data_IF_649936789312
#
_entry.id   IF_649936789312
#
_cell.length_a   1.000
_cell.length_b   1.000
_cell.length_c   1.000
_cell.angle_alpha   90.00
_cell.angle_beta   90.00
_cell.angle_gamma   90.00
#
_symmetry.space_group_name_H-M   'P 1'
#
loop_
_entity.id
_entity.type
_entity.pdbx_description
1 polymer ?
#
# COMPACT_ATOMS: atom_id res chain seq x y z
N UNK A 1 18.64 13.02 -13.72
CA UNK A 1 20.04 13.67 -13.95
C UNK A 1 21.41 13.77 -13.96
N UNK A 2 21.19 13.03 -12.04
CA UNK A 2 22.37 13.86 -11.60
C UNK A 2 23.70 13.05 -11.92
N UNK A 3 23.49 11.98 -12.33
CA UNK A 3 24.53 11.05 -12.68
C UNK A 3 24.96 10.98 -14.09
N UNK A 4 24.34 12.14 -14.82
CA UNK A 4 25.33 12.49 -16.31
C UNK A 4 26.50 13.62 -15.78
N UNK A 5 27.60 13.58 -16.53
CA UNK A 5 28.11 14.67 -16.97
C UNK A 5 27.59 15.98 -16.65
N UNK A 6 28.46 17.23 -16.35
CA UNK A 6 27.60 18.52 -16.33
C UNK A 6 27.39 19.05 -17.86
N UNK A 7 26.28 20.15 -17.97
CA UNK A 7 26.14 20.30 -19.41
C UNK A 7 27.50 20.73 -19.84
N UNK A 8 28.65 21.45 -18.64
CA UNK A 8 29.58 22.49 -19.20
C UNK A 8 30.43 21.15 -19.81
N UNK A 9 30.63 20.35 -19.54
CA UNK A 9 31.83 19.07 -19.94
C UNK A 9 30.67 18.82 -21.29
N UNK A 10 29.94 19.19 -21.84
CA UNK A 10 29.28 17.74 -22.86
C UNK A 10 28.22 17.56 -22.57
N UNK A 11 27.88 16.87 -20.87
CA UNK A 11 26.57 15.87 -20.97
C UNK A 11 25.48 16.87 -21.34
N UNK A 12 24.67 15.50 -21.75
CA UNK A 12 23.50 15.31 -22.52
C UNK A 12 22.45 14.62 -21.64
N UNK A 13 20.73 14.54 -21.86
CA UNK A 13 19.79 13.83 -21.38
C UNK A 13 18.85 13.80 -22.29
N UNK A 14 18.01 13.02 -23.19
CA UNK A 14 17.79 12.90 -23.92
C UNK A 14 16.21 12.20 -23.39
N UNK A 15 15.07 12.56 -23.07
CA UNK A 15 13.41 11.77 -23.04
C UNK A 15 12.64 11.33 -24.27
N UNK A 16 12.27 10.53 -24.45
CA UNK A 16 11.38 10.01 -25.39
C UNK A 16 10.16 9.37 -24.46
N UNK A 17 9.54 10.58 -24.58
CA UNK A 17 8.08 10.88 -23.79
C UNK A 17 6.76 11.62 -24.50
N UNK A 18 5.87 11.33 -24.47
CA UNK A 18 4.98 12.72 -24.35
C UNK A 18 5.63 13.92 -23.51
N UNK A 19 5.78 15.00 -24.49
CA UNK A 19 5.91 16.20 -23.92
C UNK A 19 5.09 17.08 -22.72
N UNK A 20 3.78 16.47 -22.93
CA UNK A 20 2.67 17.14 -22.10
C UNK A 20 2.92 16.69 -20.36
N UNK A 21 3.51 14.92 -20.68
CA UNK A 21 3.23 14.12 -19.46
C UNK A 21 3.77 15.27 -18.55
N UNK A 22 3.16 14.56 -17.15
CA UNK A 22 4.00 15.74 -15.98
C UNK A 22 5.17 15.15 -15.43
N UNK A 23 5.63 14.10 -15.25
CA UNK A 23 7.18 14.07 -15.16
C UNK A 23 8.14 14.24 -16.42
N UNK A 24 8.07 14.91 -17.26
CA UNK A 24 8.63 15.16 -18.25
C UNK A 24 8.65 16.62 -18.02
N UNK A 25 7.50 17.38 -17.67
CA UNK A 25 7.57 18.52 -17.14
C UNK A 25 8.24 19.05 -16.60
N UNK A 26 7.83 18.21 -14.76
CA UNK A 26 8.96 18.48 -13.96
C UNK A 26 10.27 18.38 -14.03
N UNK A 27 10.94 17.29 -15.14
CA UNK A 27 12.36 17.25 -15.30
C UNK A 27 12.76 18.57 -16.47
N UNK A 28 11.71 19.33 -17.29
CA UNK A 28 12.37 20.67 -18.01
C UNK A 28 12.29 21.68 -17.28
N UNK A 29 11.19 21.45 -16.22
CA UNK A 29 11.38 22.57 -15.17
C UNK A 29 12.70 22.55 -13.99
N UNK A 30 12.87 21.45 -13.89
CA UNK A 30 14.23 20.95 -12.73
C UNK A 30 13.32 21.27 -11.60
N UNK A 31 11.97 20.79 -11.31
CA UNK A 31 11.03 20.81 -10.48
C UNK A 31 10.24 19.29 -9.69
N UNK A 32 11.65 18.43 -9.52
CA UNK A 32 11.11 17.39 -9.04
C UNK A 32 10.52 17.51 -7.31
N UNK A 33 10.53 18.22 -6.58
CA UNK A 33 10.36 18.47 -5.23
C UNK A 33 8.10 18.51 -5.38
N UNK A 34 8.03 19.60 -6.25
CA UNK A 34 6.70 20.27 -6.30
C UNK A 34 6.16 19.05 -7.58
N UNK A 35 7.05 18.27 -8.32
CA UNK A 35 6.31 17.31 -9.07
C UNK A 35 6.06 16.15 -7.54
N UNK A 36 6.67 15.37 -6.42
CA UNK A 36 6.75 14.85 -5.78
C UNK A 36 5.65 15.23 -4.81
N UNK A 37 5.40 16.32 -4.48
CA UNK A 37 4.22 17.06 -3.41
C UNK A 37 3.04 16.50 -3.91
N UNK A 38 2.73 16.88 -5.64
CA UNK A 38 1.22 16.57 -6.27
C UNK A 38 1.41 14.79 -6.39
N UNK A 39 2.66 14.02 -6.77
CA UNK A 39 2.43 12.58 -6.43
C UNK A 39 1.48 12.10 -5.36
N UNK A 40 2.55 12.68 -3.74
CA UNK A 40 2.05 12.21 -2.53
C UNK A 40 0.12 12.61 -2.02
N UNK A 41 -0.04 13.57 -2.60
CA UNK A 41 -1.31 14.48 -2.24
C UNK A 41 -2.08 13.44 -3.31
N UNK A 42 -2.00 12.81 -4.67
CA UNK A 42 -3.00 12.41 -5.33
C UNK A 42 -3.07 11.14 -4.44
N UNK A 43 -1.87 10.29 -3.65
CA UNK A 43 -1.63 8.92 -3.20
C UNK A 43 -2.71 9.45 -1.96
N UNK A 44 -2.65 9.88 -1.17
CA UNK A 44 -3.20 10.37 -0.11
C UNK A 44 -4.67 10.18 -0.23
N UNK A 45 -5.21 11.15 -1.05
CA UNK A 45 -6.90 10.69 -1.54
C UNK A 45 -6.98 9.29 -1.80
N UNK A 46 -6.23 8.57 -2.21
CA UNK A 46 -6.69 7.46 -3.00
C UNK A 46 -6.48 6.08 -2.08
N UNK A 47 -5.87 6.27 -1.08
CA UNK A 47 -5.40 5.75 0.38
C UNK A 47 -4.12 4.75 -0.44
N UNK A 48 -3.28 5.43 -0.98
CA UNK A 48 -2.28 4.43 -2.06
C UNK A 48 -0.62 4.85 -1.08
N UNK A 49 0.00 3.72 -0.76
CA UNK A 49 1.30 3.83 -0.58
C UNK A 49 2.06 4.65 -1.19
N UNK A 50 2.65 5.47 -1.06
CA UNK A 50 3.16 5.69 0.50
C UNK A 50 2.11 6.62 1.72
N UNK A 51 1.26 6.77 0.79
CA UNK A 51 0.59 7.94 1.85
C UNK A 51 -0.56 7.01 2.82
N UNK A 52 -0.36 5.96 2.59
CA UNK A 52 -1.44 4.93 3.38
C UNK A 52 -0.70 3.78 4.09
N UNK A 53 -1.21 3.02 4.82
CA UNK A 53 -0.75 1.82 5.64
C UNK A 53 -1.47 0.74 5.23
N UNK A 54 -0.76 -0.38 5.03
CA UNK A 54 -1.24 -1.49 4.04
C UNK A 54 -1.25 -2.97 5.35
N UNK A 55 -2.56 -3.33 5.20
CA UNK A 55 -2.41 -5.19 5.94
C UNK A 55 -3.11 -6.11 4.93
N UNK A 56 -1.86 -7.13 4.40
CA UNK A 56 -2.77 -8.05 4.00
C UNK A 56 -2.59 -9.21 4.69
N UNK A 57 -4.08 -10.04 5.22
CA UNK A 57 -4.70 -10.60 5.18
C UNK A 57 -4.68 -12.49 3.85
N UNK A 58 -3.95 -13.39 4.54
CA UNK A 58 -4.16 -14.34 3.75
C UNK A 58 -4.49 -15.76 4.76
N UNK A 59 -6.03 -16.08 4.24
CA UNK A 59 -6.14 -17.63 5.09
C UNK A 59 -7.35 -18.57 3.81
N UNK A 60 -7.56 -19.49 4.48
CA UNK A 60 -8.65 -20.39 4.13
C UNK A 60 -9.98 -19.43 4.49
N UNK A 61 -10.97 -19.24 3.32
CA UNK A 61 -12.21 -17.92 3.31
C UNK A 61 -12.75 -18.41 4.76
N UNK A 62 -13.16 -19.52 5.41
CA UNK A 62 -13.81 -19.58 6.90
C UNK A 62 -12.63 -18.81 7.79
N UNK A 63 -12.00 -19.02 7.66
CA UNK A 63 -10.80 -17.95 8.65
C UNK A 63 -10.79 -16.72 8.68
N UNK A 64 -10.52 -16.16 7.10
CA UNK A 64 -10.36 -14.91 6.73
C UNK A 64 -11.91 -14.13 7.24
N UNK A 65 -13.19 -15.09 6.94
CA UNK A 65 -14.25 -14.56 7.59
C UNK A 65 -14.57 -14.07 8.95
N UNK A 66 -14.19 -15.35 9.68
CA UNK A 66 -14.27 -15.44 10.99
C UNK A 66 -13.19 -14.35 11.62
N UNK A 67 -11.86 -14.20 11.12
CA UNK A 67 -10.83 -13.16 11.36
C UNK A 67 -11.47 -11.38 11.48
N UNK A 68 -11.96 -11.20 10.00
CA UNK A 68 -12.94 -10.07 9.93
C UNK A 68 -13.78 -9.87 10.93
N UNK A 69 -14.70 -10.62 11.01
CA UNK A 69 -15.79 -10.29 12.36
C UNK A 69 -15.30 -9.78 13.37
N UNK A 70 -14.13 -10.54 14.07
CA UNK A 70 -13.30 -10.54 15.14
C UNK A 70 -12.78 -9.20 15.45
N UNK A 71 -12.62 -8.27 14.00
CA UNK A 71 -11.15 -6.99 14.08
C UNK A 71 -12.40 -6.16 14.47
N UNK A 72 -12.07 -5.39 15.07
CA UNK A 72 -12.64 -3.73 15.30
C UNK A 72 -11.84 -2.99 14.56
N UNK A 73 -12.09 -2.69 13.00
CA UNK A 73 -11.78 -1.90 12.23
C UNK A 73 -11.60 -0.38 12.35
N UNK A 74 -10.53 0.17 12.46
CA UNK A 74 -10.79 1.90 12.62
C UNK A 74 -11.83 2.47 11.54
N UNK A 75 -12.00 3.60 11.82
CA UNK A 75 -13.01 4.27 10.62
C UNK A 75 -12.09 4.60 9.72
N UNK A 76 -12.16 4.75 8.47
CA UNK A 76 -11.62 4.82 7.19
C UNK A 76 -10.43 3.85 6.70
N UNK A 77 -11.12 2.94 7.04
CA UNK A 77 -10.16 1.48 6.59
C UNK A 77 -10.78 0.80 5.38
N UNK A 78 -10.39 0.69 4.20
CA UNK A 78 -11.15 0.05 3.05
C UNK A 78 -10.33 -1.49 3.00
N UNK A 79 -11.24 -2.10 3.08
CA UNK A 79 -11.46 -3.28 2.17
C UNK A 79 -11.68 -3.99 0.82
N UNK A 80 -9.73 -4.00 0.77
CA UNK A 80 -9.83 -4.71 -1.17
C UNK A 80 -10.05 -6.51 -1.17
N UNK A 81 -10.80 -6.59 -2.15
CA UNK A 81 -10.68 -8.08 -2.17
C UNK A 81 -12.00 -8.84 -1.49
N UNK A 82 -12.13 -10.06 -1.04
CA UNK A 82 -10.90 -11.44 -1.01
C UNK A 82 -10.73 -11.71 -2.30
N UNK A 83 -9.30 -12.05 -2.93
CA UNK A 83 -8.69 -12.53 -4.45
C UNK A 83 -8.39 -13.97 -3.44
N UNK A 84 -8.89 -15.21 -4.52
CA UNK A 84 -8.47 -16.48 -4.67
C UNK A 84 -7.23 -16.64 -5.30
N UNK A 85 -6.21 -17.19 -4.40
CA UNK A 85 -5.13 -17.82 -4.84
C UNK A 85 -4.63 -19.26 -5.13
N UNK A 86 -3.40 -19.28 -5.83
CA UNK A 86 -3.28 -20.38 -6.44
C UNK A 86 -3.58 -22.26 -5.83
N UNK A 87 -3.81 -21.46 -4.72
CA UNK A 87 -3.32 -22.67 -3.14
C UNK A 87 -4.67 -22.89 -2.57
N UNK A 88 -5.94 -22.16 -2.75
CA UNK A 88 -7.41 -22.01 -2.52
C UNK A 88 -7.36 -20.96 -1.57
N UNK A 89 -6.43 -20.62 -0.78
CA UNK A 89 -6.38 -19.23 0.10
C UNK A 89 -7.03 -18.24 -0.14
N UNK A 90 -7.45 -17.39 0.66
CA UNK A 90 -7.90 -15.54 0.00
C UNK A 90 -7.45 -15.30 0.56
N UNK A 91 -6.96 -14.03 -0.26
CA UNK A 91 -6.32 -12.98 0.00
C UNK A 91 -6.96 -11.45 0.46
N UNK A 92 -7.36 -10.58 1.12
CA UNK A 92 -7.62 -9.67 1.39
C UNK A 92 -7.10 -8.43 1.69
N UNK A 93 -6.90 -7.23 1.09
CA UNK A 93 -6.44 -6.38 2.11
C UNK A 93 -7.06 -4.91 2.86
N UNK A 94 -6.29 -4.49 3.94
CA UNK A 94 -6.88 -3.54 4.64
C UNK A 94 -5.97 -2.29 4.11
N UNK A 95 -6.47 -1.31 3.88
CA UNK A 95 -5.44 -0.41 3.47
C UNK A 95 -6.41 0.83 4.74
N UNK A 96 -5.85 1.62 5.26
CA UNK A 96 -6.14 3.31 5.84
C UNK A 96 -5.22 4.14 5.74
N UNK A 97 -5.82 5.53 5.66
CA UNK A 97 -4.88 6.95 5.56
C UNK A 97 -3.03 6.38 6.53
N UNK A 98 -2.46 7.45 6.33
CA UNK A 98 -1.28 6.83 7.28
C UNK A 98 -0.98 6.64 8.67
N UNK A 99 -1.95 8.29 9.28
CA UNK A 99 -2.17 8.51 10.16
C UNK A 99 -2.92 7.19 10.84
N UNK A 100 -3.29 6.71 10.65
CA UNK A 100 -4.37 5.15 11.07
C UNK A 100 -3.94 3.94 11.23
N UNK A 101 -2.61 3.98 10.63
CA UNK A 101 -2.07 2.37 10.14
C UNK A 101 -1.45 1.79 11.48
N UNK A 102 -1.05 2.64 12.92
CA UNK A 102 -0.89 2.13 14.17
C UNK A 102 -2.55 1.63 15.11
N UNK A 103 -3.28 1.80 14.89
CA UNK A 103 -4.46 1.60 15.15
C UNK A 103 -5.22 0.43 14.23
N UNK A 104 -4.92 0.38 12.78
CA UNK A 104 -5.28 -0.61 12.14
C UNK A 104 -4.80 -1.90 12.38
N UNK A 105 -3.09 -2.26 12.73
CA UNK A 105 -2.28 -2.96 13.22
C UNK A 105 -2.48 -3.08 14.63
N UNK A 106 -3.12 -2.70 15.50
CA UNK A 106 -3.24 -2.86 16.61
C UNK A 106 -5.31 -3.79 16.82
N UNK A 107 -5.89 -3.25 15.71
CA UNK A 107 -7.09 -4.34 15.38
C UNK A 107 -7.00 -5.35 14.70
N UNK A 108 -6.17 -5.55 13.87
CA UNK A 108 -5.41 -6.96 13.37
C UNK A 108 -4.91 -7.72 14.55
N UNK A 109 -3.89 -7.01 15.59
CA UNK A 109 -3.45 -8.10 16.42
C UNK A 109 -4.07 -8.13 17.32
N UNK A 110 -5.50 -7.45 17.81
CA UNK A 110 -6.69 -7.55 19.10
C UNK A 110 -7.54 -8.74 18.44
N UNK A 111 -7.70 -9.07 17.08
CA UNK A 111 -8.42 -9.86 16.33
C UNK A 111 -7.54 -11.34 16.30
N UNK A 112 -5.98 -11.47 16.06
CA UNK A 112 -5.24 -12.59 16.14
C UNK A 112 -5.28 -13.23 17.52
N UNK A 113 -5.37 -12.09 18.80
CA UNK A 113 -5.29 -12.46 20.20
C UNK A 113 -6.37 -13.04 20.36
N UNK A 114 -7.37 -12.58 20.31
CA UNK A 114 -9.51 -13.62 20.03
C UNK A 114 -9.03 -15.00 19.38
N UNK A 115 -8.68 -14.87 18.41
CA UNK A 115 -8.65 -15.87 17.52
C UNK A 115 -8.00 -17.16 18.64
N UNK A 116 -6.85 -17.06 18.99
CA UNK A 116 -5.74 -18.35 19.66
C UNK A 116 -5.86 -18.17 20.69
N UNK A 117 -6.27 -17.40 21.68
CA UNK A 117 -7.21 -17.59 22.76
C UNK A 117 -8.55 -18.63 23.12
N UNK A 118 -9.20 -18.43 21.81
CA UNK A 118 -10.47 -19.25 21.31
C UNK A 118 -10.17 -20.86 20.26
N UNK A 119 -8.60 -20.80 20.44
CA UNK A 119 -8.51 -22.08 19.89
C UNK A 119 -8.77 -22.29 18.53
N UNK A 120 -9.15 -21.09 17.65
CA UNK A 120 -9.65 -21.35 16.34
C UNK A 120 -8.84 -22.20 15.46
N UNK A 121 -9.43 -22.74 14.73
CA UNK A 121 -8.84 -23.36 13.38
C UNK A 121 -8.23 -22.49 12.49
N UNK A 122 -7.74 -22.95 11.31
CA UNK A 122 -6.87 -21.94 10.39
C UNK A 122 -6.26 -21.24 10.84
N UNK A 123 -5.14 -20.96 10.13
CA UNK A 123 -3.99 -20.06 10.24
C UNK A 123 -4.28 -18.89 9.65
N UNK A 124 -4.23 -17.41 9.60
CA UNK A 124 -4.09 -16.26 9.16
C UNK A 124 -2.98 -15.78 8.98
N UNK A 125 -2.32 -15.61 7.80
CA UNK A 125 -1.39 -14.84 7.41
C UNK A 125 -1.29 -13.57 7.47
N UNK A 126 -0.56 -12.70 8.60
CA UNK A 126 -0.86 -11.15 8.31
C UNK A 126 0.59 -10.49 7.60
N UNK A 127 0.16 -9.67 7.49
CA UNK A 127 1.57 -8.73 6.67
C UNK A 127 1.01 -7.41 6.84
N UNK A 128 2.51 -6.51 6.98
CA UNK A 128 1.93 -4.92 7.09
C UNK A 128 2.95 -4.55 6.45
N UNK A 129 2.34 -3.54 5.19
CA UNK A 129 3.02 -2.57 4.37
C UNK A 129 3.77 -4.12 3.43
N UNK A 130 3.19 -4.95 2.85
CA UNK A 130 3.51 -5.62 1.85
C UNK A 130 4.64 -4.82 0.61
N UNK A 131 5.65 -5.09 0.18
CA UNK A 131 6.48 -4.63 -0.33
C UNK A 131 6.05 -4.61 -2.36
N UNK A 132 4.90 -6.07 -2.18
CA UNK A 132 3.78 -6.02 -3.62
C UNK A 132 2.58 -6.07 -3.12
N UNK A 133 1.32 -4.87 -3.89
CA UNK A 133 0.08 -4.76 -3.06
C UNK A 133 -0.77 -5.31 -4.53
N UNK A 134 -0.57 -6.41 -5.51
CA UNK A 134 -1.15 -7.04 -6.40
C UNK A 134 -0.79 -8.32 -6.07
#
# INVERSE_FOLDING_TARGET
AALVRPAAEGGQVVVLADPAHPVVQALVRWDPAGFADRELTEREVLHLPPAAGVVSLSAEPASLTAFLAAADLPPGTDALGPVTLTDGQERLLLRCPRSRTRALVAAVRAAGGVRSAHKEAGPVRVQVDPTEVG
#
